data_IF_789794430827
#
_entry.id   IF_789794430827
#
_cell.length_a   1.000
_cell.length_b   1.000
_cell.length_c   1.000
_cell.angle_alpha   90.00
_cell.angle_beta   90.00
_cell.angle_gamma   90.00
#
_symmetry.space_group_name_H-M   'P 1'
#
loop_
_entity.id
_entity.type
_entity.pdbx_description
1 polymer ?
#
# COMPACT_ATOMS: atom_id res chain seq x y z
N UNK A 1 0.57 -14.51 8.10
CA UNK A 1 0.05 -13.25 7.85
C UNK A 1 0.15 -12.62 7.02
N UNK A 2 1.10 -13.00 6.17
CA UNK A 2 1.38 -12.37 4.07
C UNK A 2 -0.19 -12.53 3.91
N UNK A 3 -0.81 -13.74 3.77
CA UNK A 3 -2.06 -14.06 3.16
C UNK A 3 -3.49 -13.62 3.82
N UNK A 4 -2.92 -12.71 5.08
CA UNK A 4 -3.91 -12.57 5.65
C UNK A 4 -4.19 -11.14 5.40
N UNK A 5 -3.31 -10.68 4.90
CA UNK A 5 -3.18 -9.10 4.66
C UNK A 5 -3.40 -8.68 3.02
N UNK A 6 -3.51 -10.70 2.51
CA UNK A 6 -4.10 -10.45 0.60
C UNK A 6 -5.20 -11.07 0.58
N UNK A 7 -4.76 -12.39 0.15
CA UNK A 7 -5.68 -13.61 -0.25
C UNK A 7 -6.94 -13.98 0.73
N UNK A 8 -6.28 -14.32 1.68
CA UNK A 8 -7.80 -14.42 3.06
C UNK A 8 -8.22 -13.08 3.79
N UNK A 9 -7.86 -11.72 2.78
CA UNK A 9 -8.65 -10.61 3.71
C UNK A 9 -9.38 -9.97 2.36
N UNK A 10 -8.83 -10.43 0.96
CA UNK A 10 -10.15 -10.41 -0.12
C UNK A 10 -10.93 -10.96 0.02
N UNK A 11 -11.14 -12.63 0.29
CA UNK A 11 -11.79 -13.62 0.43
C UNK A 11 -12.71 -12.99 1.43
N UNK A 12 -12.12 -12.47 3.07
CA UNK A 12 -13.36 -11.94 3.66
C UNK A 12 -14.08 -11.09 3.80
N UNK A 13 -14.07 -9.86 2.23
CA UNK A 13 -14.36 -9.11 1.94
C UNK A 13 -15.22 -9.19 0.53
N UNK A 14 -14.70 -10.59 0.43
CA UNK A 14 -15.50 -10.51 -0.91
C UNK A 14 -14.78 -10.18 -1.99
N UNK A 15 -13.89 -9.28 -2.26
CA UNK A 15 -13.09 -8.73 -3.40
C UNK A 15 -12.24 -9.96 -4.22
N UNK A 16 -12.59 -9.92 -5.31
CA UNK A 16 -11.76 -10.71 -6.75
C UNK A 16 -10.00 -10.22 -6.87
N UNK A 17 -9.07 -9.99 -5.64
CA UNK A 17 -8.34 -9.24 -5.70
C UNK A 17 -7.37 -10.64 -4.69
N UNK A 18 -6.54 -10.12 -4.11
CA UNK A 18 -5.77 -10.95 -3.67
C UNK A 18 -4.45 -12.15 -3.87
N UNK A 19 -4.94 -12.15 -4.99
CA UNK A 19 -3.74 -12.87 -5.50
C UNK A 19 -3.53 -12.57 -7.38
N UNK A 20 -1.84 -12.84 -7.65
CA UNK A 20 -1.42 -12.43 -8.89
C UNK A 20 -2.34 -13.52 -9.92
N UNK A 21 -3.56 -13.83 -10.47
CA UNK A 21 -3.79 -14.61 -11.16
C UNK A 21 -4.62 -13.61 -12.14
N UNK A 22 -4.46 -14.40 -13.33
CA UNK A 22 -5.73 -13.74 -14.27
C UNK A 22 -7.19 -14.07 -14.29
N UNK A 23 -8.04 -13.23 -14.80
CA UNK A 23 -8.96 -12.87 -13.89
C UNK A 23 -9.54 -12.15 -13.12
N UNK A 24 -8.42 -11.84 -12.45
CA UNK A 24 -8.68 -11.03 -11.03
C UNK A 24 -8.38 -10.02 -10.79
N UNK A 25 -8.56 -8.77 -9.94
CA UNK A 25 -8.54 -7.63 -10.17
C UNK A 25 -6.83 -7.51 -10.38
N UNK A 26 -6.42 -6.47 -10.53
CA UNK A 26 -4.99 -5.66 -10.83
C UNK A 26 -4.80 -4.81 -9.69
N UNK A 27 -4.84 -5.10 -8.47
CA UNK A 27 -4.44 -4.83 -6.93
C UNK A 27 -3.13 -5.19 -6.68
N UNK A 28 -1.96 -4.22 -6.80
CA UNK A 28 -0.77 -4.54 -6.49
C UNK A 28 0.20 -3.33 -6.34
N UNK A 29 1.03 -3.58 -5.35
CA UNK A 29 1.99 -2.62 -4.84
C UNK A 29 4.06 -3.50 -5.61
N UNK A 30 4.60 -2.11 -5.76
CA UNK A 30 5.73 -2.25 -6.50
C UNK A 30 6.45 -2.22 -4.91
N UNK A 31 6.95 -2.90 -4.82
CA UNK A 31 8.37 -2.78 -3.58
C UNK A 31 9.66 -2.85 -3.70
N UNK A 32 10.47 -1.48 -3.57
CA UNK A 32 12.05 -1.40 -3.44
C UNK A 32 12.58 -2.00 -2.78
N UNK A 33 13.36 -3.14 -2.81
CA UNK A 33 14.09 -3.88 -2.44
C UNK A 33 15.37 -3.78 -1.52
N UNK A 34 15.98 -2.31 -2.55
CA UNK A 34 17.49 -2.01 -1.83
C UNK A 34 17.37 -0.96 -0.28
N UNK A 35 15.49 -0.83 0.05
CA UNK A 35 15.63 -0.11 1.27
C UNK A 35 16.15 -0.81 2.33
N UNK A 36 17.01 0.44 3.05
CA UNK A 36 17.72 -0.64 4.72
C UNK A 36 16.59 -1.52 5.11
N UNK A 37 15.07 -1.27 5.70
CA UNK A 37 14.59 -2.30 6.50
C UNK A 37 14.03 -3.51 5.44
N UNK A 38 15.05 -3.75 4.44
CA UNK A 38 14.61 -5.41 3.45
C UNK A 38 16.35 -5.77 3.26
N UNK A 39 17.20 -5.26 4.47
CA UNK A 39 18.44 -5.66 4.03
C UNK A 39 18.77 -6.21 5.48
N UNK A 40 19.51 -7.16 5.88
CA UNK A 40 20.69 -8.46 4.51
C UNK A 40 19.26 -9.01 3.32
N UNK A 41 18.07 -8.99 3.58
CA UNK A 41 17.37 -9.54 3.24
C UNK A 41 16.89 -10.73 3.07
N UNK A 42 17.33 -12.10 4.17
CA UNK A 42 17.56 -13.10 4.05
C UNK A 42 16.10 -14.14 3.54
N UNK A 43 14.90 -14.00 3.86
CA UNK A 43 13.89 -14.15 3.71
C UNK A 43 12.80 -12.99 3.48
N UNK A 44 12.43 -12.82 2.08
CA UNK A 44 11.44 -11.67 1.50
C UNK A 44 9.88 -11.36 2.19
N UNK A 45 9.59 -12.58 2.32
CA UNK A 45 8.44 -12.35 3.15
C UNK A 45 8.53 -12.49 4.72
N UNK A 46 8.92 -12.70 5.40
CA UNK A 46 9.47 -12.29 6.22
C UNK A 46 9.67 -11.01 6.99
N UNK A 47 10.90 -10.54 5.96
CA UNK A 47 11.18 -9.04 5.72
C UNK A 47 10.00 -7.99 5.68
N UNK A 48 8.98 -8.57 4.86
CA UNK A 48 7.62 -7.69 4.08
C UNK A 48 6.68 -7.59 5.14
N UNK A 49 6.84 -9.05 6.06
CA UNK A 49 5.62 -9.12 6.87
C UNK A 49 6.00 -8.20 8.77
N UNK A 50 7.41 -8.44 9.02
CA UNK A 50 8.15 -8.11 10.01
C UNK A 50 8.95 -6.47 9.68
N UNK A 51 9.49 -6.04 8.18
CA UNK A 51 10.61 -5.32 8.56
C UNK A 51 10.11 -4.37 7.57
N UNK A 52 9.30 -4.37 6.94
CA UNK A 52 8.77 -3.50 5.71
C UNK A 52 7.80 -2.40 6.08
N UNK A 53 8.76 -1.15 5.93
CA UNK A 53 7.66 0.36 6.12
C UNK A 53 6.85 0.56 5.00
N UNK A 54 5.86 1.60 5.21
CA UNK A 54 5.20 1.53 3.69
C UNK A 54 6.39 2.85 2.85
N UNK A 55 7.94 3.47 3.50
CA UNK A 55 8.40 3.84 3.25
C UNK A 55 9.32 2.91 1.42
N UNK A 56 9.40 1.84 1.88
CA UNK A 56 9.47 0.49 1.09
C UNK A 56 8.28 0.29 -0.57
N UNK A 57 7.26 1.04 -0.47
CA UNK A 57 6.58 0.87 -1.85
C UNK A 57 6.65 2.04 -2.62
N UNK A 58 7.35 1.56 -3.75
CA UNK A 58 7.43 2.78 -4.99
C UNK A 58 6.29 3.17 -5.66
N UNK A 59 5.19 1.87 -5.54
CA UNK A 59 3.76 2.19 -6.77
C UNK A 59 2.78 1.35 -6.09
N UNK A 60 1.92 2.10 -6.05
CA UNK A 60 0.22 1.56 -5.73
C UNK A 60 -0.64 1.35 -7.13
N UNK A 61 -1.17 0.12 -7.27
CA UNK A 61 -1.99 0.03 -8.45
C UNK A 61 -3.29 -0.42 -7.81
N UNK A 62 -4.53 -0.13 -8.17
CA UNK A 62 -5.32 -0.10 -7.48
C UNK A 62 -6.94 -0.64 -8.90
N UNK A 63 -7.04 -2.02 -9.01
CA UNK A 63 -8.03 -2.28 -10.44
C UNK A 63 -7.17 -1.59 -11.78
N UNK A 64 -5.85 -1.67 -11.68
CA UNK A 64 -5.02 -1.52 -13.08
C UNK A 64 -5.30 -0.09 -12.90
N UNK A 65 -5.16 0.55 -12.39
CA UNK A 65 -4.92 2.17 -11.84
C UNK A 65 -4.11 2.67 -10.87
N UNK A 66 -3.36 3.47 -11.13
CA UNK A 66 -1.70 3.86 -10.40
C UNK A 66 -2.23 5.00 -9.74
N UNK A 67 -2.23 4.53 -8.53
CA UNK A 67 -2.78 5.38 -7.41
C UNK A 67 -1.62 6.00 -6.92
N UNK A 68 -1.08 5.43 -6.55
CA UNK A 68 1.09 6.30 -6.71
C UNK A 68 1.75 6.00 -7.32
N UNK A 69 3.09 6.67 -7.60
CA UNK A 69 3.73 6.72 -8.29
C UNK A 69 5.39 6.84 -8.03
N UNK A 70 6.40 6.33 -7.93
CA UNK A 70 7.58 7.18 -7.01
C UNK A 70 7.03 7.72 -5.81
N UNK A 71 6.36 7.21 -4.96
CA UNK A 71 6.03 7.16 -3.99
C UNK A 71 5.38 8.80 -3.80
N UNK A 72 4.45 9.11 -4.97
CA UNK A 72 3.88 10.39 -5.10
C UNK A 72 2.56 10.03 -5.36
N UNK A 73 1.37 10.77 -4.44
CA UNK A 73 0.22 10.47 -5.03
C UNK A 73 -0.58 11.74 -5.62
N UNK A 74 -1.77 11.30 -6.20
CA UNK A 74 -2.07 12.37 -7.32
C UNK A 74 -2.71 13.75 -5.96
N UNK A 75 -2.73 14.83 -6.81
CA UNK A 75 -3.20 15.67 -5.79
C UNK A 75 -2.65 16.02 -3.89
N UNK A 76 -1.43 15.31 -4.06
CA UNK A 76 -1.07 14.90 -2.64
C UNK A 76 -0.94 16.08 -1.39
N UNK A 77 -0.50 17.07 -2.25
CA UNK A 77 -0.54 18.88 -1.67
C UNK A 77 -2.43 19.63 -1.47
N UNK A 78 -3.38 18.99 -2.15
CA UNK A 78 -4.52 19.22 -1.86
C UNK A 78 -4.88 18.88 -0.81
N UNK A 79 -4.77 17.53 -0.47
CA UNK A 79 -5.62 16.35 0.33
C UNK A 79 -4.66 17.02 1.67
N UNK A 80 -3.50 17.46 1.56
CA UNK A 80 -3.07 17.84 2.93
C UNK A 80 -3.20 19.03 3.78
N UNK A 81 -3.60 20.24 2.44
CA UNK A 81 -4.49 21.28 2.53
C UNK A 81 -5.90 20.71 3.68
N UNK A 82 -6.49 19.89 2.83
CA UNK A 82 -7.85 19.89 3.36
C UNK A 82 -8.03 19.02 4.97
N UNK A 83 -7.01 18.49 5.07
CA UNK A 83 -6.68 17.57 6.27
C UNK A 83 -6.82 18.84 7.16
N UNK A 84 -5.69 19.59 6.73
CA UNK A 84 -5.40 20.45 7.83
C UNK A 84 -6.61 21.06 8.06
N UNK A 85 -7.24 22.26 7.11
CA UNK A 85 -8.31 22.64 7.35
C UNK A 85 -9.33 22.00 8.27
N UNK A 86 -9.77 20.59 7.88
CA UNK A 86 -10.54 19.70 8.57
C UNK A 86 -10.11 19.71 10.56
N UNK A 87 -9.03 19.44 10.36
CA UNK A 87 -8.27 19.30 11.81
C UNK A 87 -8.44 20.54 12.55
N UNK A 88 -8.20 21.65 12.06
CA UNK A 88 -8.71 23.03 12.44
C UNK A 88 -10.56 23.05 13.45
N UNK A 89 -11.09 22.38 12.35
CA UNK A 89 -12.61 22.42 12.16
C UNK A 89 -13.13 21.57 14.15
N UNK A 90 -12.38 20.59 13.60
CA UNK A 90 -12.50 19.72 14.49
C UNK A 90 -12.02 19.73 16.24
N UNK A 91 -11.03 20.58 16.51
CA UNK A 91 -9.94 21.20 17.44
C UNK A 91 -11.07 22.48 17.95
N UNK A 92 -11.98 23.04 17.54
CA UNK A 92 -12.80 23.80 18.00
C UNK A 92 -14.07 23.25 18.09
N UNK A 93 -14.65 22.51 17.67
CA UNK A 93 -15.75 21.91 18.37
C UNK A 93 -15.40 20.87 20.01
#
# INVERSE_FOLDING_TARGET
TFELATKNGAKALKINSGELKEGKLADLILVDLNQVSLKPGHNLISDLVYSAKGNCVSELICDGKILMRGRKVKDEEKILKEVAKRAKKLKIS
#
